data_IF_885993278082
#
_entry.id   IF_885993278082
#
_cell.length_a   1.000
_cell.length_b   1.000
_cell.length_c   1.000
_cell.angle_alpha   90.00
_cell.angle_beta   90.00
_cell.angle_gamma   90.00
#
_symmetry.space_group_name_H-M   'P 1'
#
loop_
_entity.id
_entity.type
_entity.pdbx_description
1 polymer ?
#
# COMPACT_ATOMS: atom_id res chain seq x y z
N UNK A 1 0.21 2.00 9.38
CA UNK A 1 0.99 2.56 8.54
C UNK A 1 1.89 2.21 7.13
N UNK A 2 2.28 3.14 6.47
CA UNK A 2 3.55 2.99 5.61
C UNK A 2 4.96 3.00 6.13
N UNK A 3 5.77 2.41 6.02
CA UNK A 3 6.83 2.08 6.80
C UNK A 3 8.10 1.08 5.88
N UNK A 4 9.25 0.80 6.64
CA UNK A 4 10.23 -0.18 5.89
C UNK A 4 10.19 -1.55 6.08
N UNK A 5 10.00 -2.56 5.70
CA UNK A 5 10.16 -3.95 5.88
C UNK A 5 11.71 -3.40 6.56
N UNK A 6 12.22 -4.63 7.77
CA UNK A 6 13.94 -5.00 8.13
C UNK A 6 14.55 -4.97 6.93
N UNK A 7 15.95 -4.05 6.79
CA UNK A 7 16.77 -4.25 5.35
C UNK A 7 16.10 -3.58 4.49
N UNK A 8 15.19 -3.01 4.28
CA UNK A 8 14.66 -2.32 2.97
C UNK A 8 15.61 -1.19 2.53
N UNK A 9 15.74 -1.25 1.42
CA UNK A 9 16.93 -0.06 0.27
C UNK A 9 15.99 0.39 -1.03
N UNK A 10 16.15 1.62 -1.01
CA UNK A 10 15.28 1.95 -1.85
C UNK A 10 15.95 1.67 -3.81
N UNK A 11 14.52 1.08 -4.18
CA UNK A 11 14.63 0.88 -5.73
C UNK A 11 13.36 0.71 -6.30
N UNK A 12 13.12 1.95 -7.35
CA UNK A 12 13.79 2.72 -8.51
C UNK A 12 14.47 3.90 -7.71
N UNK A 13 13.68 4.76 -6.40
CA UNK A 13 13.81 6.17 -6.32
C UNK A 13 13.17 6.32 -5.13
N UNK A 14 13.82 7.52 -4.08
CA UNK A 14 13.63 7.35 -2.44
C UNK A 14 11.71 7.58 -2.53
N UNK A 15 11.35 9.10 -3.85
CA UNK A 15 10.44 9.13 -3.69
C UNK A 15 9.19 8.56 -3.90
N UNK A 16 9.72 7.17 -4.63
CA UNK A 16 8.51 6.66 -4.64
C UNK A 16 7.96 5.49 -3.35
N UNK A 17 8.54 5.81 -2.42
CA UNK A 17 8.07 4.93 -0.83
C UNK A 17 8.44 5.69 0.41
N UNK A 18 9.85 6.35 0.36
CA UNK A 18 10.49 6.75 1.40
C UNK A 18 9.75 8.35 2.06
N UNK A 19 9.46 8.86 1.06
CA UNK A 19 8.95 10.15 1.21
C UNK A 19 7.38 9.97 1.69
N UNK A 20 6.55 8.24 1.50
CA UNK A 20 5.19 8.86 2.45
C UNK A 20 5.44 7.36 3.66
N UNK A 21 6.41 7.21 4.20
CA UNK A 21 6.95 6.57 5.33
C UNK A 21 6.44 7.33 6.82
N UNK A 22 5.48 6.58 7.56
CA UNK A 22 5.16 7.09 8.52
C UNK A 22 3.57 7.02 8.73
N UNK A 23 2.81 7.36 9.76
CA UNK A 23 1.31 7.51 10.18
C UNK A 23 0.54 7.82 9.22
N UNK A 24 1.09 9.00 8.14
CA UNK A 24 -0.03 9.69 7.34
C UNK A 24 -0.93 8.56 6.73
N UNK A 25 -0.20 7.74 6.14
CA UNK A 25 -0.83 6.51 5.17
C UNK A 25 -1.21 5.08 5.35
N UNK A 26 -2.71 4.64 5.29
CA UNK A 26 -2.60 3.41 5.55
C UNK A 26 -2.72 2.75 4.00
N UNK A 27 -2.01 1.38 4.41
CA UNK A 27 -1.61 0.60 3.61
C UNK A 27 -2.79 -0.22 2.69
N UNK A 28 -3.11 -0.27 1.40
CA UNK A 28 -4.04 -1.45 0.96
C UNK A 28 -3.22 -2.21 0.44
N UNK A 29 -3.82 -3.28 -0.20
CA UNK A 29 -3.39 -4.54 -0.58
C UNK A 29 -4.60 -5.31 -1.54
N UNK A 30 -3.66 -6.31 -2.48
CA UNK A 30 -4.28 -7.33 -3.23
C UNK A 30 -5.07 -6.30 -4.87
N UNK A 31 -4.89 -5.34 -4.87
CA UNK A 31 -5.76 -4.34 -5.86
C UNK A 31 -6.90 -4.36 -5.81
N UNK A 32 -7.51 -3.62 -7.35
CA UNK A 32 -8.54 -3.63 -7.58
C UNK A 32 -9.30 -4.48 -9.10
N UNK A 33 -10.26 -3.96 -9.21
CA UNK A 33 -10.70 -4.60 -10.72
C UNK A 33 -10.01 -3.60 -11.59
N UNK A 34 -9.78 -3.05 -11.36
CA UNK A 34 -9.03 -1.62 -12.50
C UNK A 34 -7.07 -1.53 -12.40
N UNK A 35 -6.80 -2.69 -11.59
CA UNK A 35 -5.24 -3.35 -11.30
C UNK A 35 -4.87 -3.77 -12.57
N UNK A 36 -3.80 -3.40 -13.49
CA UNK A 36 -3.35 -4.26 -14.37
C UNK A 36 -2.58 -5.66 -13.97
N UNK A 37 -2.96 -6.76 -14.44
CA UNK A 37 -2.30 -8.09 -14.27
C UNK A 37 -0.78 -8.30 -13.64
N UNK A 38 -0.23 -7.62 -14.77
CA UNK A 38 1.38 -7.41 -14.29
C UNK A 38 2.19 -6.81 -13.28
N UNK A 39 0.95 -5.65 -13.02
CA UNK A 39 1.38 -4.91 -11.92
C UNK A 39 1.04 -5.26 -10.04
N UNK A 40 0.21 -6.67 -10.13
CA UNK A 40 -0.20 -6.82 -9.00
C UNK A 40 0.66 -8.21 -8.29
N UNK A 41 0.77 -8.04 -7.29
CA UNK A 41 1.88 -9.41 -6.42
C UNK A 41 1.48 -8.96 -4.80
N UNK A 42 1.20 -10.15 -4.80
CA UNK A 42 0.91 -10.95 -2.81
C UNK A 42 1.87 -9.74 -2.11
N UNK A 43 3.28 -9.13 -2.80
CA UNK A 43 3.99 -8.59 -1.82
C UNK A 43 3.90 -6.66 -2.37
N UNK A 44 3.11 -6.45 -3.27
CA UNK A 44 2.91 -5.07 -3.84
C UNK A 44 2.05 -4.34 -2.85
N UNK A 45 1.99 -3.52 -2.00
CA UNK A 45 2.09 -2.59 -1.13
C UNK A 45 1.15 -1.11 -1.76
N UNK A 46 0.15 -0.67 -1.88
CA UNK A 46 -0.59 0.54 -2.41
C UNK A 46 -0.30 1.10 -1.01
N UNK A 47 -0.67 2.88 -1.01
CA UNK A 47 -1.00 3.32 0.16
C UNK A 47 -2.05 5.22 0.13
N UNK A 48 -2.66 5.36 0.66
CA UNK A 48 -3.02 6.76 0.52
C UNK A 48 -3.32 7.52 1.41
N UNK A 49 -3.70 8.58 2.22
CA UNK A 49 -4.34 9.41 3.20
C UNK A 49 -6.01 8.84 3.51
N UNK A 50 -5.73 8.43 4.78
CA UNK A 50 -7.53 7.70 5.34
C UNK A 50 -8.34 8.23 5.21
N UNK A 51 -8.85 9.54 4.66
CA UNK A 51 -9.66 10.03 4.57
C UNK A 51 -10.09 10.16 2.78
N UNK A 52 -9.37 9.91 2.12
CA UNK A 52 -9.48 9.43 0.92
C UNK A 52 -10.59 8.20 0.18
N UNK A 53 -11.09 8.54 -0.76
CA UNK A 53 -12.35 7.52 -1.37
C UNK A 53 -12.61 7.73 -2.44
N UNK A 54 -12.04 8.02 -3.56
CA UNK A 54 -11.66 8.17 -4.72
C UNK A 54 -11.00 6.95 -5.25
N UNK A 55 -10.48 6.00 -5.25
CA UNK A 55 -9.91 4.84 -5.31
C UNK A 55 -10.73 3.92 -5.10
N UNK A 56 -10.50 3.17 -5.68
CA UNK A 56 -10.88 1.66 -5.68
C UNK A 56 -10.64 0.88 -4.49
N UNK A 57 -10.99 1.23 -3.21
CA UNK A 57 -10.86 0.23 -1.83
C UNK A 57 -12.26 -0.18 -1.34
N UNK A 58 -11.75 -0.84 -0.84
CA UNK A 58 -12.99 -1.46 0.25
C UNK A 58 -12.34 -2.28 1.95
N UNK A 59 -13.09 -3.13 2.46
CA UNK A 59 -12.71 -3.77 3.66
C UNK A 59 -12.70 -5.43 3.21
N UNK A 60 -11.95 -5.65 4.20
CA UNK A 60 -11.80 -7.56 4.56
C UNK A 60 -11.98 -7.50 6.29
N UNK A 61 -12.98 -8.05 6.23
CA UNK A 61 -12.93 -8.01 7.83
C UNK A 61 -11.51 -9.34 8.34
N UNK A 62 -11.27 -9.10 9.58
CA UNK A 62 -10.36 -10.05 10.46
C UNK A 62 -10.80 -9.71 11.94
N UNK A 63 -10.97 -11.06 12.02
CA UNK A 63 -11.19 -11.11 14.15
C UNK A 63 -10.27 -12.12 14.19
N UNK A 64 -9.70 -11.89 15.61
CA UNK A 64 -8.83 -12.46 16.44
C UNK A 64 -9.26 -14.45 16.51
N UNK A 65 -8.59 -15.17 16.51
CA UNK A 65 -8.80 -16.64 16.55
C UNK A 65 -9.16 -17.40 17.31
#
# INVERSE_FOLDING_TARGET
>A
DLGPYPGYQTFPYKEYSEAFFGTEYKVLRGGSWATRPGAIRSTFRNWDYPIRRQIFSGFRCARDA
#
